data_IF_322654746150
#
_entry.id   IF_322654746150
#
_cell.length_a   1.000
_cell.length_b   1.000
_cell.length_c   1.000
_cell.angle_alpha   90.00
_cell.angle_beta   90.00
_cell.angle_gamma   90.00
#
_symmetry.space_group_name_H-M   'P 1'
#
loop_
_entity.id
_entity.type
_entity.pdbx_description
1 polymer ?
#
# COMPACT_ATOMS: atom_id res chain seq x y z
N UNK A 1 3.50 4.65 12.24
CA UNK A 1 2.80 5.65 12.44
C UNK A 1 2.62 6.47 11.33
N UNK A 2 0.85 6.94 11.09
CA UNK A 2 0.45 8.05 10.09
C UNK A 2 0.99 8.94 10.12
N UNK A 3 1.13 9.86 8.97
CA UNK A 3 1.79 10.93 8.72
C UNK A 3 0.83 11.69 8.14
N UNK A 4 0.34 13.04 8.56
CA UNK A 4 -0.34 14.77 7.80
C UNK A 4 1.09 14.91 7.47
N UNK A 5 1.00 14.78 5.69
CA UNK A 5 2.56 15.70 4.98
C UNK A 5 1.64 16.54 4.43
N UNK A 6 2.33 17.71 4.67
CA UNK A 6 2.46 19.24 4.15
C UNK A 6 3.25 19.98 3.46
N UNK A 7 4.77 19.00 3.45
CA UNK A 7 5.86 19.32 2.79
C UNK A 7 6.35 18.39 1.71
N UNK A 8 7.11 18.68 0.61
CA UNK A 8 7.97 17.39 -0.36
C UNK A 8 8.78 16.95 0.66
N UNK A 9 9.31 17.28 1.69
CA UNK A 9 10.68 16.72 2.69
C UNK A 9 9.68 15.61 3.52
N UNK A 10 8.59 15.76 4.03
CA UNK A 10 7.26 14.81 4.83
C UNK A 10 7.08 13.66 4.19
N UNK A 11 6.47 14.00 2.76
CA UNK A 11 5.94 13.27 1.66
C UNK A 11 7.22 11.91 1.62
N UNK A 12 8.73 12.89 1.27
CA UNK A 12 9.27 12.09 1.04
C UNK A 12 9.91 10.60 2.19
N UNK A 13 10.06 11.58 3.50
CA UNK A 13 10.17 10.44 4.66
C UNK A 13 9.44 9.36 4.60
N UNK A 14 7.88 9.62 4.24
CA UNK A 14 6.94 8.59 4.05
C UNK A 14 7.81 7.24 3.32
N UNK A 15 8.16 7.44 2.41
CA UNK A 15 8.80 6.55 1.10
C UNK A 15 8.82 5.29 1.90
N UNK A 16 9.11 4.26 1.68
CA UNK A 16 9.16 2.48 1.40
C UNK A 16 7.93 1.94 2.52
N UNK A 17 8.12 1.22 2.32
CA UNK A 17 6.94 -0.28 2.70
C UNK A 17 7.12 -0.37 4.36
N UNK A 18 6.01 -0.27 4.59
CA UNK A 18 6.26 -0.69 6.16
C UNK A 18 5.15 -2.08 6.25
N UNK A 19 5.32 -3.07 6.30
CA UNK A 19 4.38 -4.07 6.32
C UNK A 19 3.84 -4.07 7.97
N UNK A 20 3.90 -3.31 8.43
CA UNK A 20 2.89 -3.40 9.70
C UNK A 20 1.34 -2.61 9.49
N UNK A 21 0.31 -2.37 10.22
CA UNK A 21 -0.51 -1.33 10.26
C UNK A 21 -0.33 -0.20 10.50
N UNK A 22 -0.44 0.62 9.51
CA UNK A 22 -0.74 2.01 10.16
C UNK A 22 -2.01 2.78 9.95
N UNK A 23 -2.74 3.47 10.78
CA UNK A 23 -4.05 4.03 10.43
C UNK A 23 -3.91 5.01 10.01
N UNK A 24 -3.68 5.08 9.20
CA UNK A 24 -3.60 6.83 8.27
C UNK A 24 -5.05 7.18 7.82
N UNK A 25 -6.04 6.82 8.62
CA UNK A 25 -7.31 7.79 8.84
C UNK A 25 -7.17 8.66 9.65
N UNK A 26 -6.45 8.37 10.66
CA UNK A 26 -5.90 9.52 11.84
C UNK A 26 -5.19 10.37 11.35
N UNK A 27 -4.63 10.53 10.66
CA UNK A 27 -4.03 11.71 9.94
C UNK A 27 -4.83 12.31 9.03
N UNK A 28 -5.25 11.79 7.90
CA UNK A 28 -6.93 11.92 7.21
C UNK A 28 -7.41 13.03 8.25
N UNK A 29 -8.03 12.84 9.45
CA UNK A 29 -8.70 13.32 10.99
C UNK A 29 -8.38 14.56 10.64
N UNK A 30 -6.59 14.08 11.02
CA UNK A 30 -6.61 15.83 11.82
C UNK A 30 -5.98 16.80 10.75
N UNK A 31 -5.91 16.47 9.47
CA UNK A 31 -5.81 16.96 8.24
C UNK A 31 -7.28 18.32 8.20
N UNK A 32 -8.13 17.33 8.16
CA UNK A 32 -10.17 17.36 7.89
C UNK A 32 -10.17 18.63 9.38
N UNK A 33 -9.43 18.37 10.27
CA UNK A 33 -9.92 18.95 11.39
C UNK A 33 -8.86 20.40 11.58
N UNK A 34 -7.91 20.67 10.81
CA UNK A 34 -6.71 22.12 10.57
C UNK A 34 -7.49 22.84 9.29
N UNK A 35 -8.61 22.49 9.24
CA UNK A 35 -9.71 23.11 7.89
C UNK A 35 -8.91 22.99 6.49
N UNK A 36 -7.79 21.56 6.65
CA UNK A 36 -6.82 21.59 5.23
C UNK A 36 -7.99 21.57 4.00
N UNK A 37 -8.38 21.39 2.53
CA UNK A 37 -9.36 22.40 1.80
C UNK A 37 -9.10 20.80 1.20
N UNK A 38 -8.23 20.58 0.58
CA UNK A 38 -8.06 19.22 -0.51
C UNK A 38 -6.81 18.04 0.24
N UNK A 39 -7.10 16.98 0.54
CA UNK A 39 -6.59 15.94 1.04
C UNK A 39 -5.82 14.90 -0.31
N UNK A 40 -4.63 14.58 -0.32
CA UNK A 40 -4.79 13.55 -1.20
C UNK A 40 -4.29 12.14 0.06
N UNK A 41 -4.66 11.35 -0.39
CA UNK A 41 -4.90 10.06 0.79
C UNK A 41 -4.07 8.91 0.09
N UNK A 42 -2.63 8.42 0.78
CA UNK A 42 -2.17 6.97 -0.01
C UNK A 42 -2.47 6.05 0.90
N UNK A 43 -3.18 4.78 0.72
CA UNK A 43 -3.78 3.46 1.44
C UNK A 43 -3.32 2.42 1.27
N UNK A 44 -3.78 1.46 1.83
CA UNK A 44 -4.33 -0.10 1.45
C UNK A 44 -5.50 -0.24 1.20
N UNK A 45 -6.11 -1.03 0.23
CA UNK A 45 -7.17 -1.29 0.21
C UNK A 45 -8.56 -1.42 0.59
N UNK A 46 -8.41 -1.81 2.05
CA UNK A 46 -9.33 -1.05 2.98
C UNK A 46 -9.56 -0.11 3.76
N UNK A 47 -8.54 0.90 3.61
CA UNK A 47 -8.55 2.31 3.90
C UNK A 47 -8.84 3.16 2.62
N UNK A 48 -8.94 3.02 1.39
CA UNK A 48 -9.60 3.13 0.17
C UNK A 48 -10.82 2.83 0.27
N UNK A 49 -11.36 1.54 0.98
CA UNK A 49 -12.56 1.19 1.10
C UNK A 49 -13.52 1.96 2.01
N UNK A 50 -12.76 2.30 3.58
CA UNK A 50 -12.90 3.11 4.23
C UNK A 50 -13.26 4.93 3.64
N UNK A 51 -12.26 5.29 2.65
CA UNK A 51 -12.75 6.49 2.14
C UNK A 51 -14.13 6.67 1.18
N UNK A 52 -14.00 6.25 0.51
CA UNK A 52 -15.12 5.46 -0.74
C UNK A 52 -16.42 5.91 0.44
N UNK A 53 -16.75 4.55 1.57
CA UNK A 53 -17.78 4.84 2.70
C UNK A 53 -18.05 6.20 3.13
N UNK A 54 -16.85 7.06 3.34
CA UNK A 54 -16.96 7.91 3.61
C UNK A 54 -18.11 9.05 2.67
N UNK A 55 -17.60 9.08 1.30
CA UNK A 55 -18.05 9.93 0.55
C UNK A 55 -19.21 9.37 -0.10
N UNK A 56 -19.87 8.06 0.45
CA UNK A 56 -20.85 7.51 0.25
C UNK A 56 -22.19 7.66 0.98
N UNK A 57 -21.65 8.05 2.39
CA UNK A 57 -22.62 8.66 3.95
C UNK A 57 -22.56 10.02 4.16
N UNK A 58 -23.75 10.45 4.74
CA UNK A 58 -24.02 11.67 5.32
C UNK A 58 -22.82 12.70 5.88
N UNK A 59 -21.44 11.87 5.61
CA UNK A 59 -20.30 12.64 6.64
C UNK A 59 -19.52 14.10 5.39
N UNK A 60 -20.40 14.60 5.05
CA UNK A 60 -19.72 16.18 4.12
C UNK A 60 -18.66 16.34 4.34
N UNK A 61 -18.07 17.17 5.84
CA UNK A 61 -17.10 17.60 6.05
C UNK A 61 -15.99 16.42 5.57
N UNK A 62 -15.85 15.02 5.60
CA UNK A 62 -14.72 14.67 6.01
C UNK A 62 -14.71 14.48 3.96
N UNK A 63 -15.85 13.99 3.33
CA UNK A 63 -16.06 13.87 2.02
C UNK A 63 -15.41 14.79 1.07
N UNK A 64 -16.08 15.80 1.40
CA UNK A 64 -14.94 17.17 0.77
C UNK A 64 -13.69 17.52 0.22
N UNK A 65 -13.38 17.09 1.95
CA UNK A 65 -11.57 17.26 2.34
C UNK A 65 -11.14 15.92 0.84
N UNK A 66 -11.78 14.92 0.33
CA UNK A 66 -10.68 14.10 0.00
C UNK A 66 -10.37 14.24 -1.59
N UNK A 67 -9.53 14.94 -2.01
CA UNK A 67 -9.48 15.45 -3.00
C UNK A 67 -8.70 14.10 -4.09
N UNK A 68 -8.07 13.20 -3.74
CA UNK A 68 -7.29 12.08 -4.27
C UNK A 68 -6.76 10.97 -3.84
N UNK A 69 -6.49 9.85 -4.10
CA UNK A 69 -6.55 8.45 -3.82
C UNK A 69 -5.88 7.58 -4.41
N UNK A 70 -4.79 7.34 -4.00
CA UNK A 70 -3.38 6.38 -4.56
C UNK A 70 -3.60 4.93 -3.56
N UNK A 71 -4.32 3.97 -3.96
CA UNK A 71 -4.13 2.80 -3.54
C UNK A 71 -3.06 2.29 -3.72
N UNK A 72 -2.15 1.58 -2.24
CA UNK A 72 -1.06 0.38 -2.73
C UNK A 72 -1.60 -0.91 -2.61
N UNK A 73 -1.33 -2.17 -3.81
CA UNK A 73 -1.58 -3.01 -3.80
C UNK A 73 -1.66 -3.97 -2.56
N UNK A 74 -2.10 -4.38 -1.88
CA UNK A 74 -2.07 -5.28 -0.43
C UNK A 74 -2.38 -7.06 -0.36
N UNK A 75 -1.45 -7.84 -0.41
CA UNK A 75 -2.23 -9.39 0.20
C UNK A 75 -2.59 -9.02 1.70
N UNK A 76 -1.67 -8.96 2.63
CA UNK A 76 -1.98 -8.74 3.78
C UNK A 76 -0.81 -7.97 4.75
N UNK A 77 -1.21 -7.16 5.97
CA UNK A 77 -0.34 -6.67 6.70
C UNK A 77 -0.09 -7.91 7.66
N UNK A 78 0.96 -7.37 8.97
CA UNK A 78 1.50 -8.25 9.46
C UNK A 78 1.27 -7.15 10.98
N UNK A 79 1.59 -8.16 12.31
CA UNK A 79 1.25 -6.97 13.76
C UNK A 79 3.02 -6.73 14.21
N UNK A 80 3.36 -5.48 14.37
CA UNK A 80 4.31 -5.01 15.13
C UNK A 80 4.91 -6.11 15.85
N UNK A 81 4.30 -6.18 16.95
CA UNK A 81 4.68 -7.55 17.73
C UNK A 81 5.44 -8.61 17.06
N UNK A 82 4.66 -9.51 16.40
CA UNK A 82 4.45 -10.56 15.41
C UNK A 82 5.82 -10.47 14.39
N UNK A 83 5.68 -10.12 13.44
CA UNK A 83 7.18 -9.59 12.71
C UNK A 83 7.43 -8.79 13.06
N UNK A 84 7.86 -7.72 14.00
CA UNK A 84 9.09 -6.96 14.02
C UNK A 84 9.90 -7.32 15.37
N UNK A 85 9.03 -7.54 16.27
CA UNK A 85 9.77 -8.29 17.88
C UNK A 85 9.83 -9.51 18.04
N UNK A 86 9.13 -10.58 17.50
CA UNK A 86 9.10 -12.07 17.83
C UNK A 86 9.60 -12.47 16.07
N UNK A 87 9.48 -12.03 15.09
CA UNK A 87 10.00 -12.93 13.83
C UNK A 87 11.33 -11.96 13.41
N UNK A 88 11.82 -10.88 13.14
CA UNK A 88 12.93 -9.94 13.04
C UNK A 88 14.22 -10.01 14.00
N UNK A 89 13.59 -9.64 15.49
CA UNK A 89 14.60 -9.42 16.45
C UNK A 89 14.91 -10.66 16.91
N UNK A 90 13.92 -11.51 17.44
CA UNK A 90 14.04 -12.60 18.49
C UNK A 90 14.62 -13.69 17.76
N UNK A 91 13.99 -14.17 16.14
CA UNK A 91 14.32 -15.44 15.26
C UNK A 91 15.36 -15.29 14.74
N UNK A 92 15.36 -14.32 13.99
CA UNK A 92 16.70 -14.03 13.38
C UNK A 92 18.03 -12.82 13.73
N UNK A 93 17.46 -12.28 15.05
CA UNK A 93 18.91 -11.66 15.55
C UNK A 93 18.91 -10.12 14.95
N UNK A 94 17.79 -9.88 14.09
CA UNK A 94 17.77 -8.84 13.09
C UNK A 94 17.20 -7.31 14.02
N UNK A 95 18.14 -6.62 14.84
CA UNK A 95 17.62 -5.12 15.44
C UNK A 95 16.84 -4.66 14.05
N UNK A 96 15.77 -4.13 14.44
CA UNK A 96 14.36 -3.11 13.51
C UNK A 96 15.17 -1.88 12.96
N UNK A 97 16.09 -1.27 13.56
CA UNK A 97 16.83 0.19 13.53
C UNK A 97 18.38 -0.29 12.20
N UNK A 98 18.21 -1.74 12.37
CA UNK A 98 19.44 -2.25 11.08
C UNK A 98 18.62 -2.75 9.90
N UNK A 99 17.55 -2.63 9.59
CA UNK A 99 16.94 -2.69 8.65
C UNK A 99 16.80 -1.71 7.77
N UNK A 100 17.53 -1.63 6.47
CA UNK A 100 16.93 -0.50 5.64
C UNK A 100 15.46 -0.58 4.17
N UNK A 101 15.56 -2.10 4.23
CA UNK A 101 14.32 -1.89 3.29
C UNK A 101 14.07 -3.47 3.82
N UNK A 102 12.61 -3.39 3.62
CA UNK A 102 11.63 -4.75 3.54
C UNK A 102 11.01 -4.79 2.29
N UNK A 103 11.57 -6.32 1.54
CA UNK A 103 10.65 -6.28 0.40
C UNK A 103 9.46 -7.51 0.81
N UNK A 104 8.71 -7.80 0.00
CA UNK A 104 8.47 -9.55 -0.14
C UNK A 104 7.82 -9.80 -1.74
N UNK A 105 7.91 -10.90 -2.01
CA UNK A 105 8.31 -11.04 -3.12
C UNK A 105 8.27 -12.76 -3.12
N UNK A 106 7.42 -13.92 -2.76
CA UNK A 106 7.24 -14.93 -2.66
C UNK A 106 8.12 -15.91 -1.45
N UNK A 107 8.89 -14.58 -1.15
CA UNK A 107 9.91 -15.09 0.35
C UNK A 107 9.85 -13.60 0.72
N UNK A 108 10.55 -13.05 2.13
CA UNK A 108 10.60 -12.40 2.49
C UNK A 108 12.08 -11.82 2.32
N UNK A 109 12.83 -10.81 2.32
CA UNK A 109 14.14 -10.09 1.72
C UNK A 109 14.32 -8.58 2.14
N UNK A 110 15.27 -8.69 3.77
CA UNK A 110 15.93 -7.95 4.48
C UNK A 110 16.70 -7.53 3.84
N UNK A 111 16.94 -6.19 3.34
CA UNK A 111 18.29 -5.24 3.03
C UNK A 111 18.88 -4.94 4.14
N UNK A 112 19.92 -4.96 4.89
CA UNK A 112 20.16 -4.09 6.07
C UNK A 112 21.17 -3.42 5.99
N UNK A 113 21.14 -2.35 6.81
CA UNK A 113 22.24 -0.74 6.70
C UNK A 113 23.66 -1.55 6.46
N UNK A 114 24.00 -2.30 6.64
CA UNK A 114 25.74 -2.75 6.52
C UNK A 114 25.52 -3.16 4.99
N UNK A 115 25.06 -3.59 4.41
CA UNK A 115 24.58 -4.04 2.81
C UNK A 115 24.50 -5.46 2.69
N UNK A 116 24.44 -6.27 4.14
CA UNK A 116 23.75 -7.54 4.37
C UNK A 116 22.34 -7.97 3.64
N UNK A 117 21.87 -8.79 3.07
CA UNK A 117 20.57 -9.56 2.31
C UNK A 117 20.36 -10.22 3.13
N UNK A 118 19.61 -10.53 4.19
CA UNK A 118 18.89 -11.74 4.96
C UNK A 118 17.62 -12.21 4.15
N UNK A 119 17.50 -13.46 3.52
CA UNK A 119 16.02 -13.61 3.02
C UNK A 119 14.93 -14.64 4.30
N UNK A 120 13.97 -14.53 4.33
CA UNK A 120 13.22 -15.47 5.03
C UNK A 120 11.88 -16.29 4.75
N UNK A 121 11.11 -17.68 4.74
CA UNK A 121 10.35 -18.32 3.52
C UNK A 121 8.71 -17.05 4.41
N UNK A 122 8.05 -17.14 3.25
CA UNK A 122 6.64 -16.41 3.69
C UNK A 122 5.98 -17.23 4.44
N UNK A 123 6.37 -18.64 4.56
CA UNK A 123 5.33 -19.37 5.37
C UNK A 123 5.60 -19.28 6.81
N UNK A 124 6.84 -18.69 7.54
CA UNK A 124 7.05 -18.69 8.84
C UNK A 124 6.25 -17.41 9.40
N UNK A 125 6.01 -16.32 8.38
CA UNK A 125 5.64 -15.32 9.36
C UNK A 125 3.78 -15.12 8.99
N UNK A 126 3.46 -16.14 8.03
CA UNK A 126 2.41 -16.11 8.19
C UNK A 126 1.34 -16.35 9.22
N UNK A 127 1.64 -16.66 10.59
CA UNK A 127 1.13 -16.85 11.67
C UNK A 127 1.34 -15.49 12.16
N UNK A 128 2.03 -14.59 12.02
CA UNK A 128 2.09 -13.13 12.41
C UNK A 128 0.99 -12.50 11.37
N UNK A 129 0.46 -12.66 10.41
CA UNK A 129 -0.61 -11.85 9.74
C UNK A 129 -1.38 -11.65 10.73
N UNK A 130 -2.12 -10.10 10.28
CA UNK A 130 -3.46 -9.69 10.86
C UNK A 130 -4.81 -10.51 10.92
N UNK A 131 -5.29 -10.92 11.79
CA UNK A 131 -6.65 -11.41 11.76
C UNK A 131 -7.81 -10.97 10.71
N UNK A 132 -7.84 -9.58 10.65
CA UNK A 132 -8.81 -8.77 10.17
C UNK A 132 -8.63 -8.60 8.49
N UNK A 133 -7.19 -9.29 8.00
CA UNK A 133 -6.73 -9.32 6.55
C UNK A 133 -7.85 -10.31 5.90
N UNK A 134 -7.90 -11.45 6.77
CA UNK A 134 -8.95 -12.58 6.48
C UNK A 134 -10.27 -11.98 5.80
N UNK A 135 -10.47 -10.84 6.23
CA UNK A 135 -11.74 -10.08 5.47
C UNK A 135 -11.96 -9.23 4.52
N UNK A 136 -10.76 -8.61 4.08
CA UNK A 136 -10.25 -7.95 3.25
C UNK A 136 -10.13 -9.16 1.69
N UNK A 137 -11.22 -8.81 0.57
CA UNK A 137 -10.99 -9.30 -0.39
C UNK A 137 -10.65 -8.52 -1.72
N UNK A 138 -10.52 -7.47 -1.47
CA UNK A 138 -9.60 -6.59 -2.64
C UNK A 138 -7.87 -6.74 -2.38
N UNK A 139 -7.45 -6.98 -3.51
CA UNK A 139 -5.79 -6.59 -3.72
C UNK A 139 -5.40 -5.93 -3.94
N UNK A 140 -5.92 -4.91 -5.04
CA UNK A 140 -5.78 -3.94 -6.30
C UNK A 140 -6.18 -2.77 -5.56
N UNK A 141 -6.82 -2.70 -4.68
CA UNK A 141 -7.11 -0.99 -4.15
C UNK A 141 -8.32 -0.92 -5.40
N UNK A 142 -9.40 -1.00 -6.01
CA UNK A 142 -10.35 -0.89 -6.97
C UNK A 142 -11.16 0.12 -7.00
N UNK A 143 -10.54 0.36 -5.57
CA UNK A 143 -11.56 2.02 -5.43
C UNK A 143 -10.42 3.18 -5.51
N UNK A 144 -9.46 3.35 -5.73
CA UNK A 144 -8.73 4.44 -5.63
C UNK A 144 -8.65 4.86 -7.00
N UNK A 145 -8.06 5.92 -7.34
CA UNK A 145 -7.63 6.83 -7.85
C UNK A 145 -6.80 6.70 -9.18
N UNK A 146 -5.81 6.05 -8.19
CA UNK A 146 -4.65 5.12 -9.09
C UNK A 146 -4.56 4.02 -8.29
N UNK A 147 -4.01 3.19 -8.59
CA UNK A 147 -3.39 1.90 -7.54
C UNK A 147 -1.72 1.64 -8.41
N UNK A 148 -1.30 1.61 -7.73
CA UNK A 148 -0.03 1.10 -7.79
C UNK A 148 0.65 -0.23 -6.88
N UNK A 149 1.89 -0.82 -7.10
CA UNK A 149 2.52 -1.69 -6.75
C UNK A 149 3.29 -2.47 -7.36
N UNK A 150 4.75 -3.43 -7.02
CA UNK A 150 5.71 -3.54 -7.20
C UNK A 150 5.54 -4.87 -7.91
N UNK A 151 4.35 -5.26 -8.13
CA UNK A 151 3.96 -6.68 -8.18
C UNK A 151 4.59 -7.20 -10.02
N UNK A 152 5.72 -8.25 -9.49
CA UNK A 152 6.36 -8.87 -10.64
C UNK A 152 7.32 -8.03 -11.57
N UNK A 153 7.92 -6.62 -11.15
CA UNK A 153 8.40 -5.90 -11.31
C UNK A 153 9.98 -5.57 -10.36
N UNK A 154 11.03 -4.88 -11.10
CA UNK A 154 12.36 -4.67 -10.31
C UNK A 154 12.09 -3.29 -10.78
N UNK A 155 12.64 -1.83 -10.36
CA UNK A 155 12.66 -0.64 -10.12
C UNK A 155 11.41 -0.12 -10.60
N UNK A 156 10.20 -1.10 -11.20
CA UNK A 156 9.65 -0.25 -11.46
C UNK A 156 7.78 -0.81 -10.99
N UNK A 157 7.01 -0.12 -10.87
CA UNK A 157 5.61 -0.34 -10.27
C UNK A 157 4.59 -0.18 -11.48
N UNK A 158 3.62 -1.59 -11.29
CA UNK A 158 2.73 -1.55 -12.14
C UNK A 158 1.49 -1.12 -11.68
N UNK A 159 1.23 0.34 -12.24
CA UNK A 159 -0.03 1.50 -12.10
C UNK A 159 -1.56 1.16 -12.96
N UNK A 160 -2.46 1.02 -12.15
CA UNK A 160 -3.47 1.01 -12.77
C UNK A 160 -4.05 2.49 -12.92
N UNK A 161 -4.53 2.73 -13.52
CA UNK A 161 -5.59 4.16 -13.55
C UNK A 161 -6.72 3.85 -13.50
N UNK A 162 -7.97 4.73 -12.90
CA UNK A 162 -9.08 4.55 -12.48
C UNK A 162 -10.09 4.94 -12.64
N UNK A 163 -9.77 6.40 -12.54
CA UNK A 163 -11.06 7.77 -12.49
C UNK A 163 -10.28 8.49 -13.54
N UNK A 164 -11.19 8.96 -13.95
CA UNK A 164 -10.86 10.35 -14.91
C UNK A 164 -9.53 11.56 -13.81
N UNK A 165 -10.13 11.43 -12.49
CA UNK A 165 -9.19 12.52 -12.20
C UNK A 165 -7.70 11.83 -11.93
N UNK A 166 -7.54 10.44 -11.40
CA UNK A 166 -6.10 10.12 -11.40
C UNK A 166 -5.89 9.73 -12.47
N UNK A 167 -6.49 9.61 -13.69
CA UNK A 167 -5.87 9.89 -15.31
C UNK A 167 -5.09 11.84 -15.97
N UNK A 168 -5.99 12.45 -15.42
CA UNK A 168 -5.60 13.86 -15.62
C UNK A 168 -4.53 14.31 -14.80
N UNK A 169 -4.62 13.52 -12.96
CA UNK A 169 -3.06 13.99 -12.47
C UNK A 169 -2.03 12.90 -12.90
N UNK A 170 -2.25 11.85 -13.27
CA UNK A 170 -1.13 10.66 -13.84
C UNK A 170 -0.44 11.57 -15.50
N UNK A 171 -1.37 11.81 -16.36
CA UNK A 171 -0.88 12.64 -17.58
C UNK A 171 -0.20 13.78 -17.44
N UNK A 172 -0.64 14.54 -16.12
CA UNK A 172 -0.11 15.76 -15.87
C UNK A 172 1.36 15.48 -14.87
N UNK A 173 1.79 13.74 -14.31
CA UNK A 173 2.90 13.75 -13.97
C UNK A 173 3.86 13.58 -15.23
N UNK A 174 3.32 12.67 -16.20
CA UNK A 174 4.25 11.98 -16.87
C UNK A 174 4.48 12.75 -17.65
N UNK A 175 3.52 14.57 -18.10
CA UNK A 175 3.80 15.28 -19.61
C UNK A 175 5.24 16.20 -18.65
N UNK A 176 4.92 16.60 -17.05
CA UNK A 176 5.84 17.63 -16.72
C UNK A 176 7.00 16.17 -16.30
N UNK A 177 8.00 15.19 -16.36
CA UNK A 177 8.54 14.36 -16.77
C UNK A 177 9.20 14.34 -14.99
N UNK A 178 8.33 14.00 -14.06
CA UNK A 178 8.54 13.23 -12.54
C UNK A 178 8.13 11.74 -12.41
N UNK A 179 7.41 11.27 -13.41
CA UNK A 179 7.72 9.61 -13.65
C UNK A 179 7.63 9.36 -15.32
N UNK A 180 8.37 8.17 -15.51
CA UNK A 180 8.69 7.37 -16.29
C UNK A 180 7.49 6.63 -16.80
N UNK A 181 6.87 6.37 -17.87
CA UNK A 181 5.96 5.50 -17.96
C UNK A 181 6.43 4.63 -19.32
N UNK A 182 6.31 3.16 -19.26
CA UNK A 182 6.14 2.46 -19.79
C UNK A 182 4.90 1.60 -19.87
N UNK A 183 4.07 1.34 -21.45
CA UNK A 183 2.89 1.22 -21.46
C UNK A 183 3.20 -0.48 -21.76
N UNK A 184 2.38 -1.44 -21.40
CA UNK A 184 2.47 -3.04 -21.26
C UNK A 184 2.07 -3.18 -22.24
N UNK A 185 2.91 -4.18 -22.92
CA UNK A 185 2.93 -4.92 -24.28
C UNK A 185 2.08 -6.12 -23.70
N UNK A 186 1.79 -6.70 -25.41
CA UNK A 186 1.78 -8.46 -25.28
C UNK A 186 2.43 -9.44 -24.43
N UNK A 187 3.49 -9.20 -24.90
CA UNK A 187 5.11 -9.58 -24.18
C UNK A 187 4.81 -9.58 -22.82
N UNK A 188 4.25 -7.81 -22.11
CA UNK A 188 4.42 -8.31 -20.85
C UNK A 188 3.02 -8.90 -20.00
N UNK A 189 2.34 -9.47 -20.43
CA UNK A 189 0.99 -10.59 -20.33
C UNK A 189 0.67 -10.84 -19.37
N UNK A 190 2.30 -11.68 -18.65
CA UNK A 190 2.32 -12.28 -17.32
C UNK A 190 2.55 -11.49 -16.38
N UNK A 191 2.49 -9.93 -16.08
CA UNK A 191 2.53 -9.30 -15.22
C UNK A 191 1.00 -9.07 -15.00
N UNK A 192 0.08 -9.24 -15.54
CA UNK A 192 -0.84 -8.85 -15.72
C UNK A 192 -2.32 -10.02 -15.31
N UNK A 193 -1.82 -11.27 -16.20
CA UNK A 193 -2.00 -12.46 -15.32
C UNK A 193 -1.68 -12.60 -14.08
N UNK A 194 -0.70 -12.31 -13.37
CA UNK A 194 -0.01 -12.18 -12.10
C UNK A 194 -1.17 -11.94 -11.15
N UNK A 195 -1.11 -10.11 -12.02
CA UNK A 195 -2.57 -9.42 -10.53
C UNK A 195 -3.42 -10.05 -10.92
N UNK A 196 -4.45 -10.57 -11.76
CA UNK A 196 -5.86 -11.02 -11.74
C UNK A 196 -5.26 -12.35 -11.12
N UNK A 197 -4.48 -13.13 -10.99
CA UNK A 197 -4.15 -14.39 -10.21
C UNK A 197 -4.27 -14.00 -8.41
N UNK A 198 -3.69 -12.82 -8.52
CA UNK A 198 -3.88 -12.04 -6.85
C UNK A 198 -4.68 -11.65 -6.55
N UNK A 199 -5.48 -11.03 -7.06
CA UNK A 199 -6.83 -10.44 -6.93
C UNK A 199 -7.75 -11.36 -6.53
N UNK A 200 -8.23 -12.66 -7.79
CA UNK A 200 -8.98 -13.84 -7.71
C UNK A 200 -8.22 -14.58 -6.16
N UNK A 201 -6.84 -14.55 -5.96
CA UNK A 201 -6.77 -15.12 -5.01
C UNK A 201 -7.41 -14.44 -3.62
N UNK A 202 -7.22 -13.27 -3.36
CA UNK A 202 -7.13 -12.66 -2.10
C UNK A 202 -8.87 -12.75 -1.90
N UNK A 203 -9.62 -12.33 -3.40
CA UNK A 203 -11.23 -12.57 -2.90
C UNK A 203 -12.06 -13.61 -2.90
N UNK A 204 -11.47 -14.94 -3.30
CA UNK A 204 -11.68 -16.14 -2.89
C UNK A 204 -11.18 -16.49 -1.83
N UNK A 205 -10.23 -16.33 -0.89
CA UNK A 205 -9.57 -16.36 0.55
C UNK A 205 -10.39 -15.46 1.26
N UNK A 206 -11.07 -14.13 1.09
CA UNK A 206 -11.91 -13.64 2.36
C UNK A 206 -12.71 -14.48 2.41
N UNK A 207 -13.33 -14.54 4.09
CA UNK A 207 -14.20 -15.13 4.79
C UNK A 207 -15.04 -14.15 4.51
N UNK A 208 -16.34 -14.62 4.52
CA UNK A 208 -17.84 -13.51 4.67
C UNK A 208 -17.70 -13.82 6.04
N UNK A 209 -18.11 -12.11 6.42
CA UNK A 209 -18.44 -12.02 7.76
C UNK A 209 -20.12 -12.31 7.63
N UNK A 210 -20.19 -13.11 8.24
CA UNK A 210 -21.94 -14.04 9.07
C UNK A 210 -22.63 -12.25 9.66
#
# INVERSE_FOLDING_TARGET
VPVFAASKYEILRCAGTKYTYSPNLLAFKDGVERKIGKIAFVGTPCQIHALRRIQALPLRKYAKAISFMIGLFCSESFTYEGLIKQFFQKQLGIEPNDIEKINIKGKIILKLKNGEVRTASLKEVKKYSCDYCAICSDFSAELADISVGGLGLEGWSLTIIRTEKGDEIFRKAESSGVIKVKNLKDEDRRIIDLLIKMSRRKRKGATKLN
#
